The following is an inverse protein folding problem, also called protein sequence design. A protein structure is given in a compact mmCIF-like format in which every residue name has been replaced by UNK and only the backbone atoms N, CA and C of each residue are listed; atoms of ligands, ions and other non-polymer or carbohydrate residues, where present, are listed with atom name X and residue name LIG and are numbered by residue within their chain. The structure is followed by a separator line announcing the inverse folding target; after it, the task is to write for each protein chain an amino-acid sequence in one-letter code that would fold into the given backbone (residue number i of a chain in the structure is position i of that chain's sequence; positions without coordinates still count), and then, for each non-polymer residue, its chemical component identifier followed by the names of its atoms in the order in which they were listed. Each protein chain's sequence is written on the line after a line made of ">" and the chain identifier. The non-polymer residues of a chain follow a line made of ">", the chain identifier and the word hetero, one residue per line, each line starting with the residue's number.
data_IF_568884980219
#
_entry.id   IF_568884980219
#
_cell.length_a   1.000
_cell.length_b   1.000
_cell.length_c   1.000
_cell.angle_alpha   90.00
_cell.angle_beta   90.00
_cell.angle_gamma   90.00
#
_symmetry.space_group_name_H-M   'P 1'
#
loop_
_entity.id
_entity.type
_entity.pdbx_description
1 polymer ?
#
# COMPACT_ATOMS: atom_id res chain seq x y z
N UNK A 1 -12.07 12.94 0.30
CA UNK A 1 -11.34 12.88 1.80
C UNK A 1 -10.03 11.89 0.95
N UNK A 2 -8.40 12.12 1.19
CA UNK A 2 -7.14 11.62 0.59
C UNK A 2 -7.58 9.87 1.73
N UNK A 3 -6.69 9.10 1.13
CA UNK A 3 -7.70 7.53 1.67
C UNK A 3 -5.82 7.48 2.19
N UNK A 4 -5.89 6.71 3.13
CA UNK A 4 -4.28 6.27 3.60
C UNK A 4 -4.21 5.48 2.88
N UNK A 5 -2.78 5.38 2.58
CA UNK A 5 -1.63 3.64 2.24
C UNK A 5 -0.77 3.11 3.44
N UNK A 6 -1.07 1.68 3.73
CA UNK A 6 0.25 1.48 4.21
C UNK A 6 1.10 0.69 3.52
N UNK A 7 2.07 0.33 4.23
CA UNK A 7 2.95 -0.61 3.81
C UNK A 7 3.37 -1.93 4.78
N UNK A 8 2.69 -2.57 4.64
CA UNK A 8 2.86 -4.15 5.91
C UNK A 8 3.95 -4.68 5.54
N UNK A 9 4.13 -5.36 6.61
CA UNK A 9 4.88 -6.79 7.14
C UNK A 9 4.18 -8.23 6.78
N UNK A 10 4.07 -8.98 5.86
CA UNK A 10 3.39 -10.22 5.71
C UNK A 10 4.34 -11.37 5.29
N UNK A 11 3.42 -12.53 5.74
CA UNK A 11 4.04 -13.58 5.45
C UNK A 11 3.27 -14.28 4.32
N UNK A 12 2.15 -13.50 3.72
CA UNK A 12 1.57 -14.15 2.42
C UNK A 12 1.96 -13.59 1.05
N UNK A 13 1.52 -13.60 0.59
CA UNK A 13 2.40 -13.45 -1.07
C UNK A 13 1.26 -12.77 -2.07
N UNK A 14 0.21 -12.18 -1.18
CA UNK A 14 -0.77 -12.03 -2.11
C UNK A 14 -1.74 -10.88 -0.75
N UNK A 15 -2.57 -10.14 -1.34
CA UNK A 15 -3.87 -9.99 -0.32
C UNK A 15 -4.80 -10.85 0.18
N UNK A 16 -5.00 -11.23 1.31
CA UNK A 16 -5.90 -11.28 1.84
C UNK A 16 -6.88 -11.33 0.88
N UNK A 17 -7.77 -12.71 0.56
CA UNK A 17 -9.28 -12.44 -0.26
C UNK A 17 -10.14 -12.57 0.37
N UNK A 18 -10.37 -13.23 2.24
CA UNK A 18 -11.58 -12.79 2.97
C UNK A 18 -12.07 -14.22 3.05
N UNK A 19 -11.82 -14.72 1.81
CA UNK A 19 -11.58 -16.47 2.64
C UNK A 19 -11.59 -16.99 3.75
N UNK A 20 -11.89 -18.06 4.77
CA UNK A 20 -11.25 -18.68 5.64
C UNK A 20 -10.76 -17.97 6.45
N UNK A 21 -11.46 -16.80 7.12
CA UNK A 21 -10.61 -15.49 8.33
C UNK A 21 -9.22 -15.43 7.58
N UNK A 22 -8.80 -15.41 6.37
CA UNK A 22 -7.84 -14.83 5.79
C UNK A 22 -7.14 -12.88 6.70
N UNK A 23 -8.23 -12.14 6.43
CA UNK A 23 -8.09 -11.41 7.03
C UNK A 23 -7.49 -10.82 8.82
N UNK A 24 -8.36 -11.59 9.62
CA UNK A 24 -8.27 -11.95 11.18
C UNK A 24 -6.41 -12.43 11.13
N UNK A 25 -6.08 -13.27 10.36
CA UNK A 25 -5.14 -14.10 10.60
C UNK A 25 -4.42 -12.76 9.97
N UNK A 26 -3.99 -12.31 9.06
CA UNK A 26 -3.36 -11.30 7.55
C UNK A 26 -3.17 -10.37 9.68
N UNK A 27 -3.59 -9.68 10.16
CA UNK A 27 -3.79 -8.79 11.44
C UNK A 27 -3.60 -9.27 12.59
N UNK A 28 -3.28 -10.32 13.08
CA UNK A 28 -3.16 -11.29 13.96
C UNK A 28 -1.43 -11.55 13.54
N UNK A 29 -1.17 -11.89 12.57
CA UNK A 29 0.36 -12.27 12.33
C UNK A 29 1.05 -11.45 11.85
N UNK A 30 0.28 -10.53 11.31
CA UNK A 30 0.83 -9.00 10.72
C UNK A 30 2.09 -8.51 11.85
N UNK A 31 3.05 -8.43 10.67
CA UNK A 31 4.14 -7.54 11.70
C UNK A 31 3.96 -6.28 11.87
N UNK A 32 5.10 -5.26 11.87
CA UNK A 32 4.83 -3.38 11.74
C UNK A 32 4.21 -3.30 10.23
N UNK A 33 3.46 -2.30 10.84
CA UNK A 33 2.44 -1.16 9.37
C UNK A 33 3.15 0.11 9.09
N UNK A 34 3.63 0.35 8.18
CA UNK A 34 3.83 1.79 8.49
C UNK A 34 2.73 2.56 7.28
N UNK A 35 2.60 4.18 8.03
CA UNK A 35 1.32 4.83 7.42
C UNK A 35 1.68 6.12 6.55
N UNK A 36 1.29 6.48 5.51
CA UNK A 36 1.17 7.39 4.85
C UNK A 36 0.11 7.93 4.12
N UNK A 37 -0.53 9.11 4.31
CA UNK A 37 -1.96 9.47 4.54
C UNK A 37 -1.43 10.37 2.57
N UNK A 38 -2.67 9.92 2.22
CA UNK A 38 -2.60 10.61 0.43
C UNK A 38 -2.04 10.10 -0.57
N UNK A 39 -0.92 9.63 -0.48
CA UNK A 39 0.31 9.01 -1.80
C UNK A 39 1.09 8.15 -1.32
N UNK A 40 1.39 7.49 -1.66
CA UNK A 40 2.74 6.29 -2.02
C UNK A 40 4.16 6.72 -1.61
N UNK A 41 4.56 6.86 -0.48
CA UNK A 41 5.71 7.80 -0.37
C UNK A 41 6.88 7.10 -1.54
N UNK A 42 7.73 8.24 -1.95
CA UNK A 42 8.79 7.40 -3.19
C UNK A 42 9.83 6.71 -3.03
N UNK A 43 10.35 5.89 -1.57
CA UNK A 43 10.59 4.83 -1.14
C UNK A 43 10.06 3.33 -0.82
N UNK A 44 8.91 3.69 -0.72
CA UNK A 44 7.85 2.54 -1.05
C UNK A 44 7.65 1.92 -2.48
N UNK A 45 7.64 3.38 -3.43
CA UNK A 45 7.27 2.76 -4.83
C UNK A 45 8.75 2.01 -5.42
N UNK A 46 9.87 2.98 -4.66
CA UNK A 46 11.11 2.69 -5.05
C UNK A 46 11.48 0.28 -4.46
N UNK A 47 10.70 0.06 -3.92
CA UNK A 47 10.62 -1.15 -3.30
C UNK A 47 10.21 -2.39 -4.74
N UNK A 48 9.20 -1.96 -5.72
CA UNK A 48 8.72 -2.10 -6.24
C UNK A 48 8.65 -2.38 -8.05
N UNK A 49 8.54 -3.33 -8.80
CA UNK A 49 8.38 -3.04 -10.21
C UNK A 49 7.22 -3.01 -10.35
N UNK A 50 6.95 -2.85 -12.30
CA UNK A 50 5.45 -3.17 -12.69
C UNK A 50 4.65 -4.69 -12.58
N UNK A 51 5.66 -5.34 -12.74
CA UNK A 51 5.31 -7.27 -12.34
C UNK A 51 4.48 -7.43 -10.74
N UNK A 52 5.22 -6.28 -9.55
CA UNK A 52 4.55 -6.57 -8.10
C UNK A 52 3.04 -5.79 -8.73
N UNK A 53 2.42 -5.36 -9.16
CA UNK A 53 1.26 -4.80 -9.37
C UNK A 53 0.17 -6.04 -9.22
N UNK A 54 -0.54 -5.92 -8.58
CA UNK A 54 -1.44 -6.95 -8.46
C UNK A 54 -2.94 -6.60 -7.98
N UNK A 55 -4.00 -7.06 -8.04
CA UNK A 55 -5.33 -6.48 -8.05
C UNK A 55 -6.28 -7.44 -7.38
N UNK A 56 -6.87 -7.17 -6.15
CA UNK A 56 -7.63 -7.68 -4.73
C UNK A 56 -9.39 -7.71 -5.22
N UNK A 57 -10.34 -8.16 -4.95
CA UNK A 57 -11.60 -8.15 -5.19
C UNK A 57 -11.69 -7.57 -3.59
N UNK A 58 -12.49 -6.77 -3.15
CA UNK A 58 -13.46 -6.68 -2.09
C UNK A 58 -14.28 -7.83 -2.39
N UNK A 59 -13.90 -9.26 -1.47
CA UNK A 59 -14.80 -10.07 -1.42
C UNK A 59 -15.82 -10.19 0.37
N UNK A 60 -17.03 -9.83 -0.23
CA UNK A 60 -18.43 -9.25 0.54
C UNK A 60 -18.76 -10.65 1.35
N UNK A 61 -19.45 -10.47 2.40
CA UNK A 61 -19.97 -11.28 3.17
C UNK A 61 -19.78 -11.71 4.63
N UNK A 62 -18.39 -12.24 4.67
CA UNK A 62 -18.31 -13.20 5.85
C UNK A 62 -17.78 -12.33 7.36
N UNK A 63 -16.78 -11.09 7.21
CA UNK A 63 -16.24 -10.18 8.23
C UNK A 63 -16.50 -8.94 8.27
N UNK A 64 -18.04 -8.57 7.62
CA UNK A 64 -18.28 -7.01 7.82
C UNK A 64 -19.63 -7.16 8.81
N UNK A 65 -19.84 -6.23 9.61
CA UNK A 65 -20.79 -6.54 10.31
C UNK A 65 -22.25 -5.75 9.35
N UNK A 66 -23.39 -5.81 9.84
CA UNK A 66 -24.37 -5.87 9.40
C UNK A 66 -24.57 -4.81 8.69
N UNK A 67 -23.96 -3.49 9.25
CA UNK A 67 -24.39 -1.85 8.85
C UNK A 67 -23.09 -1.98 7.35
N UNK A 68 -22.04 -2.28 7.51
CA UNK A 68 -21.07 -1.96 6.16
C UNK A 68 -21.12 -2.84 4.98
N UNK A 69 -22.13 -3.94 5.14
CA UNK A 69 -22.41 -4.82 4.22
C UNK A 69 -24.21 -3.84 3.23
N UNK A 70 -24.25 -3.13 3.89
CA UNK A 70 -25.17 -2.22 3.19
C UNK A 70 -24.95 -0.85 2.28
N UNK A 71 -23.84 -0.76 2.91
CA UNK A 71 -22.63 0.81 1.96
C UNK A 71 -22.01 -0.21 1.29
N UNK A 72 -21.41 -1.54 1.81
CA UNK A 72 -20.66 -1.87 0.32
C UNK A 72 -21.71 -3.04 -0.53
N UNK A 73 -22.62 -3.15 -0.90
CA UNK A 73 -23.01 -3.55 -1.98
C UNK A 73 -23.41 -2.79 -3.00
N UNK A 74 -23.16 -1.05 -3.08
CA UNK A 74 -23.18 0.15 -4.10
C UNK A 74 -21.81 -0.55 -4.64
N UNK A 75 -20.31 -1.17 -4.09
CA UNK A 75 -19.56 -1.16 -4.84
C UNK A 75 -18.90 -2.47 -5.42
N UNK A 76 -20.40 -2.97 -5.75
CA UNK A 76 -20.26 -4.68 -6.63
C UNK A 76 -18.71 -5.03 -6.82
N UNK A 77 -18.72 -5.46 -8.08
CA UNK A 77 -17.42 -6.09 -8.85
C UNK A 77 -16.01 -5.56 -8.85
N UNK A 78 -16.07 -4.19 -7.67
CA UNK A 78 -14.58 -3.22 -8.10
C UNK A 78 -13.83 -3.98 -6.95
N UNK A 79 -12.30 -4.26 -8.03
CA UNK A 79 -11.27 -4.56 -8.04
C UNK A 79 -10.42 -3.18 -6.77
N UNK A 80 -9.37 -3.53 -6.57
CA UNK A 80 -8.47 -2.54 -6.08
C UNK A 80 -6.95 -3.15 -6.31
N UNK A 81 -6.08 -1.80 -6.93
CA UNK A 81 -4.29 -2.28 -6.74
C UNK A 81 -3.91 -2.13 -5.82
N UNK A 82 -2.91 -3.00 -5.58
CA UNK A 82 -1.71 -3.35 -4.62
C UNK A 82 -0.76 -3.73 -5.17
N UNK A 83 0.44 -3.22 -4.49
CA UNK A 83 1.79 -3.57 -4.72
C UNK A 83 2.26 -4.55 -3.63
N UNK A 84 2.60 -6.00 -4.26
CA UNK A 84 3.63 -6.96 -3.09
C UNK A 84 4.30 -7.63 -3.96
N UNK A 85 5.85 -7.82 -3.17
CA UNK A 85 6.96 -8.37 -3.30
C UNK A 85 7.69 -9.31 -2.11
N UNK A 86 8.21 -10.01 -2.79
CA UNK A 86 9.35 -10.68 -1.88
C UNK A 86 10.24 -9.63 -0.92
N UNK A 87 10.89 -9.47 0.47
CA UNK A 87 11.30 -8.65 1.35
C UNK A 87 12.65 -8.78 0.40
N UNK A 88 13.19 -10.01 -0.06
CA UNK A 88 14.84 -10.12 -0.41
C UNK A 88 14.74 -9.00 -1.96
N UNK A 89 13.89 -9.35 -3.05
CA UNK A 89 13.59 -8.56 -3.74
C UNK A 89 13.02 -7.44 -3.91
N UNK A 90 12.53 -6.81 -2.85
CA UNK A 90 12.19 -5.57 -2.69
C UNK A 90 13.84 -4.53 -2.21
N UNK A 91 14.03 -5.15 -1.53
CA UNK A 91 15.80 -4.88 -0.92
C UNK A 91 16.70 -4.69 -2.19
N UNK A 92 16.90 -5.65 -3.09
CA UNK A 92 17.64 -5.53 -4.34
C UNK A 92 17.19 -4.24 -5.14
N UNK A 93 16.05 -4.22 -5.44
CA UNK A 93 15.12 -3.42 -6.40
C UNK A 93 15.68 -1.72 -6.11
N UNK A 94 15.26 -1.79 -4.37
CA UNK A 94 15.91 -0.44 -3.53
C UNK A 94 17.51 -0.10 -3.92
N UNK A 95 17.80 -1.04 -3.71
CA UNK A 95 19.61 -1.12 -3.76
C UNK A 95 19.89 -0.43 -4.85
N UNK A 96 19.03 -0.74 -5.98
CA UNK A 96 19.93 -0.70 -7.79
C UNK A 96 19.16 1.28 -8.43
N UNK A 97 18.04 1.27 -7.55
CA UNK A 97 17.54 2.08 -7.19
C UNK A 97 17.91 3.65 -6.37
N UNK A 98 18.84 3.34 -5.42
CA UNK A 98 19.76 4.09 -4.36
C UNK A 98 20.58 5.11 -4.81
N UNK A 99 21.11 4.86 -5.86
CA UNK A 99 22.18 5.77 -6.37
C UNK A 99 21.77 6.86 -7.04
N UNK A 100 20.09 6.54 -7.97
CA UNK A 100 19.93 7.77 -8.68
C UNK A 100 19.10 8.49 -7.68
N UNK A 101 17.91 8.31 -6.31
CA UNK A 101 17.32 8.53 -5.59
C UNK A 101 18.16 9.79 -4.87
N UNK A 102 19.23 9.08 -4.27
CA UNK A 102 20.16 9.70 -4.11
C UNK A 102 21.20 11.24 -4.24
N UNK A 103 21.45 11.09 -5.94
CA UNK A 103 21.77 11.84 -6.87
C UNK A 103 20.68 13.13 -6.67
N UNK A 104 19.49 12.37 -7.14
CA UNK A 104 18.24 13.73 -7.83
C UNK A 104 17.81 14.37 -6.25
N UNK A 105 17.95 13.96 -5.24
CA UNK A 105 17.30 14.20 -4.01
C UNK A 105 18.44 15.20 -3.68
N UNK A 106 20.00 15.06 -3.86
CA UNK A 106 21.18 16.07 -3.26
C UNK A 106 21.21 17.07 -4.09
N UNK A 107 20.68 17.13 -5.22
CA UNK A 107 20.92 18.12 -6.26
C UNK A 107 20.36 19.49 -5.80
N UNK A 108 20.11 19.60 -4.65
CA UNK A 108 19.13 20.57 -3.90
C UNK A 108 20.28 21.70 -3.19
N UNK A 109 21.05 21.76 -2.58
CA UNK A 109 22.21 22.39 -1.87
C UNK A 109 22.57 23.68 -2.56
N UNK A 110 22.38 23.84 -3.39
CA UNK A 110 23.63 24.69 -4.25
C UNK A 110 23.28 25.93 -5.25
N UNK A 111 22.10 25.54 -5.43
CA UNK A 111 21.01 26.73 -6.33
C UNK A 111 20.93 28.37 -5.46
N UNK A 112 22.41 28.83 -4.74
CA UNK A 112 21.63 29.83 -3.72
C UNK A 112 23.21 30.45 -3.09
N UNK A 113 24.52 30.10 -3.72
CA UNK A 113 25.51 31.54 -3.58
C UNK A 113 25.63 32.19 -4.59
N UNK A 114 24.25 32.77 -4.65
CA UNK A 114 24.80 34.31 -5.44
C UNK A 114 25.92 34.60 -5.42
N UNK A 115 27.05 35.14 -6.39
CA UNK A 115 28.38 35.78 -6.39
C UNK A 115 27.49 36.89 -6.25
N UNK A 116 26.73 37.73 -5.26
CA UNK A 116 26.34 38.91 -5.09
C UNK A 116 27.53 39.63 -4.45
N UNK A 117 28.38 40.69 -5.34
CA UNK A 117 29.29 41.65 -4.33
C UNK A 117 28.34 42.55 -4.44
N UNK A 118 28.30 42.54 -2.83
CA UNK A 118 27.51 43.55 -2.30
C UNK A 118 28.31 44.11 -0.78
N UNK A 119 29.38 44.70 -0.55
CA UNK A 119 29.57 45.37 0.33
C UNK A 119 28.49 46.10 1.10
N UNK A 120 28.43 46.11 2.31
CA UNK A 120 27.15 46.38 2.86
C UNK A 120 27.03 46.49 4.09
N UNK A 121 27.65 47.48 5.19
CA UNK A 121 28.14 46.88 6.61
C UNK A 121 26.51 47.02 7.69
N UNK A 122 26.34 45.98 8.60
CA UNK A 122 25.23 46.68 9.79
C UNK A 122 24.55 45.02 10.07
N UNK A 123 24.82 45.37 11.50
CA UNK A 123 23.74 44.90 11.96
C UNK A 123 22.96 43.43 12.74
N UNK A 124 23.44 43.09 13.85
CA UNK A 124 22.45 42.50 14.44
C UNK A 124 22.83 40.88 14.49
N UNK A 125 23.66 39.49 15.17
CA UNK A 125 23.47 38.42 14.87
C UNK A 125 22.24 38.16 16.44
N UNK A 126 20.95 37.66 15.89
CA UNK A 126 20.42 36.51 16.02
C UNK A 126 20.62 35.12 15.84
N UNK A 127 21.10 34.68 16.69
CA UNK A 127 21.63 33.57 16.55
C UNK A 127 20.35 32.22 17.22
N UNK A 128 19.68 31.76 16.89
CA UNK A 128 18.84 30.33 16.82
C UNK A 128 19.23 29.88 15.79
N UNK A 129 20.54 28.98 15.60
CA UNK A 129 21.21 28.25 14.42
C UNK A 129 20.79 26.69 15.22
N UNK A 130 19.05 26.61 14.01
CA UNK A 130 18.98 25.49 13.64
C UNK A 130 19.48 25.56 12.57
N UNK A 131 21.35 25.14 12.20
CA UNK A 131 22.27 24.61 11.34
C UNK A 131 21.67 23.05 11.64
N UNK A 132 20.38 22.66 10.39
CA UNK A 132 20.29 21.38 10.43
C UNK A 132 21.39 20.79 9.76
N UNK A 133 22.54 19.68 10.31
CA UNK A 133 22.97 19.31 9.18
C UNK A 133 22.44 18.52 7.78
N UNK A 134 22.83 18.67 6.99
CA UNK A 134 22.25 17.97 5.53
C UNK A 134 21.97 17.06 5.85
N UNK A 135 20.47 16.89 5.48
CA UNK A 135 19.97 15.31 5.61
C UNK A 135 20.57 14.58 4.27
N UNK A 136 21.34 13.34 5.13
CA UNK A 136 22.18 12.58 4.33
C UNK A 136 20.92 11.42 3.92
N UNK A 137 20.07 11.89 2.39
CA UNK A 137 19.34 10.88 1.67
C UNK A 137 19.56 9.35 2.02
N UNK A 138 21.49 9.05 1.35
CA UNK A 138 21.69 7.66 1.30
C UNK A 138 21.54 7.16 3.13
N UNK A 139 21.71 7.61 4.06
CA UNK A 139 21.87 7.30 5.40
C UNK A 139 20.44 6.84 5.65
N UNK A 140 19.12 7.59 4.99
CA UNK A 140 17.71 7.62 5.00
C UNK A 140 17.41 6.18 4.67
N UNK A 141 17.93 6.31 3.45
CA UNK A 141 17.50 4.67 2.43
C UNK A 141 18.36 3.53 3.20
N UNK A 142 19.35 3.92 3.50
CA UNK A 142 19.61 2.53 4.41
C UNK A 142 19.12 2.35 5.56
N UNK A 143 18.80 2.97 6.28
CA UNK A 143 17.68 2.78 7.97
C UNK A 143 16.76 2.42 7.41
N UNK A 144 15.65 3.05 6.06
CA UNK A 144 14.69 2.58 5.75
C UNK A 144 14.91 0.86 5.43
N UNK A 145 15.88 0.44 4.49
CA UNK A 145 15.83 -1.36 4.24
C UNK A 145 16.20 -1.34 5.35
N UNK A 146 17.26 -1.09 6.32
CA UNK A 146 17.74 -1.58 7.66
C UNK A 146 16.31 -1.92 8.40
N UNK A 147 15.20 -0.87 8.35
CA UNK A 147 14.31 -1.36 9.31
C UNK A 147 13.52 -1.97 8.33
N UNK A 148 13.15 -2.28 7.05
CA UNK A 148 12.48 -3.75 6.39
C UNK A 148 13.07 -4.86 7.06
N UNK A 149 14.68 -4.76 7.07
CA UNK A 149 14.83 -6.36 7.38
C UNK A 149 14.64 -6.79 8.59
N UNK A 150 15.02 -5.55 9.47
CA UNK A 150 14.32 -5.94 11.20
C UNK A 150 13.41 -6.61 11.44
N UNK A 151 12.27 -5.87 10.72
CA UNK A 151 10.92 -5.70 11.20
C UNK A 151 10.04 -6.34 10.16
N UNK A 152 10.34 -6.49 8.91
CA UNK A 152 9.56 -7.60 7.77
C UNK A 152 9.50 -9.26 7.80
N UNK A 153 8.34 -9.37 7.41
CA UNK A 153 8.64 -10.83 6.94
C UNK A 153 8.69 -11.18 5.57
N UNK A 154 8.44 -12.47 4.94
CA UNK A 154 9.36 -12.76 3.65
C UNK A 154 8.49 -11.78 2.81
N UNK A 155 7.18 -11.23 2.78
CA UNK A 155 6.50 -10.50 1.75
C UNK A 155 6.93 -8.86 2.53
N UNK A 156 6.68 -7.84 1.46
CA UNK A 156 6.35 -6.42 1.84
C UNK A 156 5.59 -5.97 1.11
N UNK A 157 4.12 -5.90 1.54
CA UNK A 157 2.53 -5.27 0.99
C UNK A 157 2.26 -3.82 1.16
N UNK A 158 2.25 -3.21 -0.09
CA UNK A 158 1.63 -1.78 -0.37
C UNK A 158 0.18 -1.41 -0.39
N UNK A 159 -0.87 -1.65 0.33
CA UNK A 159 -2.06 -1.37 0.32
C UNK A 159 -2.64 0.11 0.42
N UNK A 160 -3.62 0.22 0.04
CA UNK A 160 -4.90 1.74 0.54
C UNK A 160 -5.72 0.91 1.43
N UNK A 161 -6.43 2.15 2.20
CA UNK A 161 -7.27 1.91 3.59
C UNK A 161 -8.75 1.82 2.60
N UNK A 162 -8.76 2.49 1.68
CA UNK A 162 -10.25 2.89 0.74
C UNK A 162 -9.71 3.28 -0.65
N UNK A 163 -10.71 2.76 -1.51
CA UNK A 163 -10.82 2.19 -3.00
C UNK A 163 -10.90 3.15 -3.88
N UNK A 164 -9.91 4.59 -4.45
CA UNK A 164 -10.21 4.52 -5.49
C UNK A 164 -10.62 4.12 -7.39
N UNK A 165 -11.26 3.91 -7.46
CA UNK A 165 -11.38 2.91 -8.46
C UNK A 165 -10.38 2.54 -9.43
N UNK A 166 -10.44 1.29 -9.77
CA UNK A 166 -9.44 0.45 -10.64
C UNK A 166 -8.80 1.61 -11.75
N UNK A 167 -9.88 1.96 -12.47
CA UNK A 167 -9.96 2.05 -13.53
C UNK A 167 -9.02 3.48 -13.79
N UNK A 168 -8.91 4.55 -12.67
CA UNK A 168 -8.22 5.11 -12.02
C UNK A 168 -7.23 5.36 -11.80
N UNK A 169 -6.70 4.27 -10.83
CA UNK A 169 -5.65 4.53 -9.48
C UNK A 169 -4.49 3.52 -10.59
N UNK A 170 -4.99 2.72 -11.59
CA UNK A 170 -3.93 1.19 -11.55
C UNK A 170 -3.23 1.93 -12.63
N UNK A 171 -3.82 2.42 -13.90
CA UNK A 171 -2.96 3.11 -14.84
C UNK A 171 -1.61 4.04 -14.31
N UNK A 172 -2.17 4.68 -13.26
CA UNK A 172 -1.51 5.73 -13.15
C UNK A 172 -0.22 5.15 -12.28
N UNK A 173 -1.04 4.43 -11.33
CA UNK A 173 0.22 3.62 -10.06
C UNK A 173 1.46 2.51 -11.23
N UNK A 174 0.83 1.63 -12.21
CA UNK A 174 1.51 1.56 -13.23
C UNK A 174 2.65 2.15 -14.20
N UNK A 175 2.10 3.04 -14.95
CA UNK A 175 2.70 4.63 -15.29
C UNK A 175 3.82 4.80 -14.45
N UNK A 176 3.59 4.81 -12.77
CA UNK A 176 4.62 5.61 -12.23
C UNK A 176 5.90 4.52 -11.67
N UNK A 177 5.22 2.91 -11.71
CA UNK A 177 6.68 1.90 -12.02
C UNK A 177 7.25 2.00 -13.09
N UNK A 178 6.61 2.21 -14.15
CA UNK A 178 7.09 1.85 -15.39
C UNK A 178 8.35 3.24 -16.02
N UNK A 179 7.95 4.79 -15.44
CA UNK A 179 8.96 6.04 -15.07
C UNK A 179 9.50 5.53 -14.57
N UNK A 180 9.45 4.50 -12.99
CA UNK A 180 10.58 4.65 -12.48
C UNK A 180 11.73 4.04 -12.74
N UNK A 181 11.39 2.70 -13.65
CA UNK A 181 12.62 1.77 -13.73
C UNK A 181 12.98 2.48 -15.45
N UNK A 182 12.05 3.08 -16.13
CA UNK A 182 13.14 3.82 -17.28
C UNK A 182 13.87 4.73 -16.51
N UNK A 183 13.82 6.05 -15.63
CA UNK A 183 14.40 6.60 -14.85
C UNK A 183 16.10 5.97 -14.51
N UNK A 184 15.46 4.50 -14.02
CA UNK A 184 16.92 3.67 -13.25
C UNK A 184 17.51 3.24 -14.32
N UNK A 185 17.06 2.92 -15.88
CA UNK A 185 18.16 2.34 -17.02
C UNK A 185 18.18 3.83 -17.86
N UNK A 186 17.71 4.43 -18.11
CA UNK A 186 18.25 5.59 -19.21
C UNK A 186 18.92 6.89 -18.13
N UNK A 187 18.93 7.08 -16.95
CA UNK A 187 19.61 7.71 -16.26
C UNK A 187 19.05 9.12 -16.51
N UNK A 188 17.99 9.81 -17.47
CA UNK A 188 17.56 10.98 -17.71
C UNK A 188 16.10 10.35 -17.89
N UNK A 189 15.22 11.28 -17.73
CA UNK A 189 13.55 11.45 -17.93
C UNK A 189 13.44 12.04 -18.77
N UNK A 190 12.50 11.58 -19.26
CA UNK A 190 11.75 12.75 -20.23
C UNK A 190 10.77 13.32 -18.93
N UNK A 191 10.29 14.94 -19.92
CA UNK A 191 10.30 15.77 -18.43
C UNK A 191 8.53 15.42 -18.31
N UNK A 192 8.19 14.41 -18.88
CA UNK A 192 6.80 14.26 -18.60
C UNK A 192 6.72 12.79 -17.48
N UNK A 193 7.23 13.03 -17.45
CA UNK A 193 7.82 11.44 -16.16
C UNK A 193 7.27 11.95 -14.52
N UNK A 194 6.68 10.96 -13.89
CA UNK A 194 5.81 11.50 -13.11
C UNK A 194 6.93 11.37 -11.81
N UNK A 195 7.95 10.80 -11.97
CA UNK A 195 8.60 10.46 -11.09
C UNK A 195 9.73 11.43 -10.56
N UNK A 196 9.72 11.88 -12.16
CA UNK A 196 10.55 12.96 -11.66
C UNK A 196 10.07 14.25 -11.00
N UNK A 197 8.20 14.67 -11.10
CA UNK A 197 7.63 15.44 -10.42
C UNK A 197 7.28 15.21 -9.04
N UNK A 198 7.43 13.65 -8.98
CA UNK A 198 7.56 13.63 -7.22
C UNK A 198 8.75 13.57 -6.63
N UNK A 199 10.02 13.43 -7.17
CA UNK A 199 11.41 13.84 -7.06
C UNK A 199 10.99 14.96 -6.27
N UNK A 200 10.88 15.63 -7.19
CA UNK A 200 11.36 17.70 -7.27
C UNK A 200 10.05 17.91 -5.82
N UNK A 201 8.81 17.52 -6.26
CA UNK A 201 8.04 17.38 -4.47
C UNK A 201 8.72 17.21 -3.82
N UNK A 202 9.02 15.71 -3.19
CA UNK A 202 9.91 15.66 -2.49
C UNK A 202 11.33 16.47 -2.21
N UNK A 203 11.57 16.90 -3.05
CA UNK A 203 12.94 17.78 -2.93
C UNK A 203 12.45 18.98 -2.39
N UNK A 204 11.69 19.36 -2.68
CA UNK A 204 11.20 21.15 -2.51
C UNK A 204 10.34 20.81 -0.73
N UNK A 205 10.50 19.25 -0.44
CA UNK A 205 9.79 19.41 0.98
C UNK A 205 10.98 19.02 2.27
N UNK A 206 11.90 18.43 1.42
CA UNK A 206 12.86 18.03 2.64
C UNK A 206 13.51 18.82 3.35
N UNK A 207 12.80 18.86 4.15
CA UNK A 207 12.93 19.60 5.39
C UNK A 207 12.99 19.11 6.54
N UNK A 208 13.73 18.95 7.76
CA UNK A 208 13.96 17.72 8.82
C UNK A 208 12.42 17.44 9.29
N UNK A 209 11.56 18.52 9.01
CA UNK A 209 10.00 18.24 9.58
C UNK A 209 8.89 17.32 8.70
N UNK A 210 9.32 17.31 7.50
CA UNK A 210 8.77 16.40 6.07
C UNK A 210 8.95 15.22 5.84
N UNK A 211 10.26 14.77 6.72
CA UNK A 211 10.91 13.30 6.65
C UNK A 211 9.23 12.18 6.10
N UNK A 212 8.54 12.46 6.45
CA UNK A 212 7.55 11.24 6.45
C UNK A 212 7.05 11.14 4.69
N UNK A 213 7.57 12.41 3.56
CA UNK A 213 6.92 11.80 2.68
C UNK A 213 7.70 10.96 2.06
N UNK A 214 9.07 10.64 2.38
CA UNK A 214 9.71 9.59 2.01
C UNK A 214 9.75 8.25 2.23
N UNK A 215 9.16 8.39 3.77
CA UNK A 215 9.23 6.76 3.91
C UNK A 215 8.22 6.19 4.77
N UNK A 216 6.97 7.43 4.65
CA UNK A 216 5.09 7.41 5.73
C UNK A 216 5.83 7.72 6.69
N UNK A 217 4.46 8.13 7.73
CA UNK A 217 4.15 8.70 8.78
C UNK A 217 5.17 7.63 10.35
N UNK A 218 4.85 8.16 10.70
CA UNK A 218 5.29 7.62 12.53
C UNK A 218 6.86 6.81 12.96
N UNK A 219 7.78 7.17 11.71
CA UNK A 219 8.93 6.45 11.89
C UNK A 219 10.41 7.74 11.55
N UNK A 220 10.81 8.33 12.34
CA UNK A 220 12.13 9.12 12.32
C UNK A 220 13.66 7.80 11.69
N UNK A 221 13.64 7.87 10.22
CA UNK A 221 14.60 7.60 9.69
C UNK A 221 15.83 8.02 9.63
N UNK A 222 16.02 9.48 9.76
CA UNK A 222 17.26 10.02 10.48
C UNK A 222 17.96 9.74 11.19
N UNK A 223 17.68 9.05 12.60
CA UNK A 223 18.44 8.39 12.91
C UNK A 223 18.58 7.04 12.71
N UNK A 224 19.62 6.70 13.20
CA UNK A 224 20.26 4.84 12.90
C UNK A 224 18.99 4.06 14.37
N UNK A 225 18.40 3.22 13.67
CA UNK A 225 17.38 2.55 14.82
C UNK A 225 18.75 1.51 15.80
N UNK A 226 18.35 1.73 17.01
CA UNK A 226 19.15 1.23 18.11
C UNK A 226 19.76 -0.28 17.29
N UNK A 227 20.66 -0.95 17.54
CA UNK A 227 21.06 -2.45 17.21
C UNK A 227 19.99 -2.95 18.31
N UNK A 228 19.76 -4.36 17.64
CA UNK A 228 18.88 -5.06 18.59
C UNK A 228 19.85 -5.06 19.81
N UNK A 229 19.53 -5.06 20.95
CA UNK A 229 20.19 -5.16 22.38
C UNK A 229 20.63 -6.78 22.11
N UNK A 230 22.09 -7.04 22.20
CA UNK A 230 21.80 -8.20 22.10
C UNK A 230 21.98 -8.94 23.99
N UNK A 231 20.40 -9.42 24.30
CA UNK A 231 20.60 -9.87 25.55
C UNK A 231 21.49 -11.54 25.27
N UNK A 232 22.74 -11.04 25.74
CA UNK A 232 23.11 -12.61 26.26
C UNK A 232 22.84 -13.37 27.22
N UNK A 233 21.60 -14.19 26.35
CA UNK A 233 20.88 -15.20 27.38
C UNK A 233 22.29 -15.61 28.13
N UNK A 234 22.53 -16.11 28.86
CA UNK A 234 23.12 -16.43 29.72
C UNK A 234 22.81 -17.91 29.58
N UNK A 235 22.94 -19.17 29.19
CA UNK A 235 22.37 -20.27 28.74
C UNK A 235 23.34 -21.13 30.15
N UNK A 236 22.10 -21.25 31.08
CA UNK A 236 22.08 -22.44 32.16
C UNK A 236 23.24 -23.22 31.78
N UNK A 237 24.52 -22.80 32.49
CA UNK A 237 25.89 -23.98 32.05
C UNK A 237 25.60 -25.18 32.54
N UNK A 238 24.36 -25.20 33.16
CA UNK A 238 24.17 -26.50 34.25
C UNK A 238 23.07 -27.92 33.86
N UNK A 239 22.57 -27.41 32.48
CA UNK A 239 21.81 -28.24 31.94
C UNK A 239 23.04 -29.89 31.59
N UNK A 240 22.93 -30.47 32.44
CA UNK A 240 23.15 -31.69 33.32
C UNK A 240 22.56 -32.56 31.26
N UNK A 241 23.87 -32.87 30.48
CA UNK A 241 23.51 -33.90 29.61
C UNK A 241 23.03 -35.50 29.75
N UNK A 242 21.81 -35.35 29.87
CA UNK A 242 21.38 -36.96 30.19
C UNK A 242 21.60 -37.72 29.19
N UNK A 243 22.48 -38.61 29.38
CA UNK A 243 22.97 -39.94 28.48
C UNK A 243 21.75 -40.51 27.75
N UNK A 244 21.17 -40.31 26.43
CA UNK A 244 20.80 -41.06 25.51
C UNK A 244 20.80 -42.65 26.04
N UNK A 245 19.80 -42.93 26.84
CA UNK A 245 19.55 -44.55 27.28
C UNK A 245 19.41 -45.54 25.88
N UNK A 246 20.34 -46.13 26.20
CA UNK A 246 21.12 -47.29 25.04
C UNK A 246 19.48 -48.28 24.47
N UNK A 247 18.64 -48.30 23.82
CA UNK A 247 17.48 -48.90 23.38
C UNK A 247 18.40 -50.20 22.53
N UNK A 248 18.08 -51.23 23.45
CA UNK A 248 18.44 -52.45 22.99
C UNK A 248 17.46 -53.01 22.32
N UNK A 249 18.07 -53.20 20.75
CA UNK A 249 17.26 -53.46 19.73
C UNK A 249 17.30 -55.19 19.35
N UNK A 250 16.25 -55.44 20.02
CA UNK A 250 15.61 -57.24 19.53
C UNK A 250 16.06 -57.40 18.20
N UNK A 251 16.53 -58.65 17.81
CA UNK A 251 16.76 -59.38 16.31
C UNK A 251 15.14 -60.06 16.34
N UNK A 252 15.23 -59.89 14.58
CA UNK A 252 14.30 -60.47 14.17
C UNK A 252 13.65 -60.20 12.53
N UNK A 253 14.31 -61.20 11.62
CA UNK A 253 12.67 -60.53 10.16
C UNK A 253 13.15 -59.90 9.39
N UNK A 254 13.84 -61.65 8.17
CA UNK A 254 14.44 -61.39 7.01
C UNK A 254 13.90 -60.80 5.67
N UNK A 255 13.71 -60.19 4.67
CA UNK A 255 13.11 -60.19 3.54
C UNK A 255 13.54 -59.56 2.65
N UNK A 256 14.54 -59.64 1.32
CA UNK A 256 14.69 -60.09 0.55
C UNK A 256 15.41 -58.43 -0.25
N UNK A 257 16.23 -58.88 -1.06
CA UNK A 257 17.05 -57.67 -1.53
C UNK A 257 16.56 -57.25 -3.70
N UNK A 258 16.37 -56.45 -4.09
CA UNK A 258 16.17 -55.90 -4.97
C UNK A 258 17.88 -54.76 -5.38
N UNK A 259 19.10 -54.77 -6.23
CA UNK A 259 19.64 -54.15 -6.57
C UNK A 259 18.92 -53.60 -7.89
N UNK A 260 19.30 -52.56 -8.84
CA UNK A 260 20.62 -51.55 -8.65
C UNK A 260 20.27 -50.74 -9.95
N UNK A 261 20.81 -49.66 -10.11
CA UNK A 261 21.25 -48.94 -11.46
C UNK A 261 21.52 -47.32 -11.07
N UNK A 262 22.53 -46.83 -11.10
CA UNK A 262 23.19 -45.90 -11.27
C UNK A 262 23.43 -45.67 -13.02
N UNK A 263 23.11 -44.63 -13.48
CA UNK A 263 23.79 -43.46 -14.76
C UNK A 263 23.46 -42.19 -14.18
N UNK A 264 24.16 -41.30 -14.24
CA UNK A 264 25.84 -41.35 -15.03
C UNK A 264 25.35 -40.44 -16.50
N UNK A 265 26.08 -38.98 -16.97
CA UNK A 265 26.23 -39.24 -18.74
C UNK A 265 25.14 -38.36 -18.76
N UNK A 266 25.53 -36.88 -19.71
CA UNK A 266 24.92 -36.97 -21.04
C UNK A 266 24.25 -35.36 -21.28
N UNK A 267 25.40 -34.07 -21.57
CA UNK A 267 25.15 -33.13 -21.91
C UNK A 267 24.79 -33.91 -23.29
N UNK A 268 24.34 -32.96 -24.16
CA UNK A 268 23.44 -32.52 -25.45
C UNK A 268 23.14 -31.86 -25.90
N UNK A 269 23.56 -30.55 -26.64
CA UNK A 269 23.12 -28.98 -27.80
C UNK A 269 22.38 -30.17 -28.50
N UNK A 270 21.55 -28.90 -29.32
CA UNK A 270 20.53 -29.21 -30.38
C UNK A 270 19.36 -28.30 -30.66
N UNK A 271 20.27 -27.48 -30.98
CA UNK A 271 18.91 -26.48 -32.02
C UNK A 271 18.42 -27.13 -33.29
N UNK A 272 17.51 -26.90 -33.40
CA UNK A 272 16.76 -26.98 -34.82
C UNK A 272 15.34 -26.34 -34.69
N UNK A 273 15.58 -25.55 -35.74
CA UNK A 273 14.56 -24.73 -36.63
C UNK A 273 13.40 -25.40 -37.00
N UNK A 274 12.08 -24.69 -36.98
CA UNK A 274 11.09 -23.84 -37.78
C UNK A 274 10.34 -25.12 -38.97
N UNK A 275 9.17 -25.38 -38.67
CA UNK A 275 7.66 -24.70 -39.84
C UNK A 275 6.65 -25.20 -39.81
N UNK A 276 5.61 -24.37 -39.29
CA UNK A 276 4.23 -24.71 -40.12
C UNK A 276 2.85 -24.91 -40.01
N UNK A 277 1.82 -24.25 -40.01
CA UNK A 277 1.16 -25.04 -39.72
C UNK A 277 -0.71 -25.58 -39.95
N UNK A 278 -1.58 -26.65 -39.73
CA UNK A 278 -2.36 -27.06 -40.13
C UNK A 278 -3.62 -26.60 -39.70
N UNK A 279 -4.48 -26.28 -40.62
CA UNK A 279 -5.89 -25.86 -40.37
C UNK A 279 -6.12 -26.93 -41.07
N UNK A 280 -7.54 -27.36 -40.33
CA UNK A 280 -9.18 -27.58 -41.50
C UNK A 280 -9.07 -28.57 -41.02
N UNK A 281 -10.34 -29.30 -40.58
CA UNK A 281 -11.66 -29.87 -40.86
C UNK A 281 -13.26 -29.65 -39.88
N UNK A 282 -14.02 -28.85 -40.67
CA UNK A 282 -15.28 -29.06 -40.69
C UNK A 282 -16.29 -30.27 -40.38
N UNK A 283 -16.94 -30.14 -39.78
CA UNK A 283 -18.13 -30.48 -40.47
C UNK A 283 -19.24 -31.47 -39.54
N UNK A 284 -20.23 -31.26 -39.43
CA UNK A 284 -21.99 -32.28 -39.32
C UNK A 284 -22.08 -33.32 -38.38
N UNK A 285 -22.79 -33.08 -37.25
CA UNK A 285 -24.30 -33.46 -37.61
C UNK A 285 -25.08 -33.09 -36.24
N UNK A 286 -26.08 -32.36 -36.82
CA UNK A 286 -27.69 -32.83 -36.73
C UNK A 286 -28.57 -33.13 -35.54
N UNK A 287 -29.24 -32.21 -35.34
CA UNK A 287 -30.70 -32.57 -34.56
C UNK A 287 -31.35 -34.02 -33.85
N UNK A 288 -31.85 -33.67 -32.57
CA UNK A 288 -32.59 -34.58 -32.00
C UNK A 288 -33.47 -33.49 -31.11
N UNK A 289 -34.53 -32.99 -31.40
CA UNK A 289 -35.49 -32.41 -30.55
C UNK A 289 -36.51 -33.52 -30.61
N UNK A 290 -37.37 -34.14 -29.06
CA UNK A 290 -37.98 -34.48 -28.48
C UNK A 290 -38.56 -34.26 -28.00
N UNK A 291 -39.38 -33.84 -27.18
CA UNK A 291 -40.60 -33.38 -26.30
C UNK A 291 -41.36 -34.80 -26.11
N UNK A 292 -41.54 -34.96 -24.59
CA UNK A 292 -42.59 -35.62 -24.24
C UNK A 292 -42.43 -35.27 -22.64
N UNK A 293 -43.09 -34.43 -21.85
CA UNK A 293 -44.91 -34.74 -21.16
C UNK A 293 -44.25 -35.17 -19.76
N UNK A 294 -44.55 -34.53 -18.76
CA UNK A 294 -45.43 -35.00 -17.55
C UNK A 294 -45.49 -33.86 -17.13
N UNK A 295 -46.79 -33.73 -16.23
CA UNK A 295 -47.45 -32.76 -15.85
C UNK A 295 -47.72 -32.85 -14.49
N UNK A 296 -47.74 -31.61 -13.82
CA UNK A 296 -48.51 -31.72 -12.47
C UNK A 296 -47.64 -31.92 -10.86
N UNK A 297 -47.62 -31.24 -10.02
CA UNK A 297 -47.90 -30.89 -8.71
C UNK A 297 -47.68 -29.52 -8.67
N UNK A 298 -48.68 -28.86 -8.13
CA UNK A 298 -49.08 -27.47 -7.63
C UNK A 298 -48.85 -28.13 -6.02
N UNK A 299 -48.41 -26.50 -5.17
CA UNK A 299 -48.59 -26.44 -3.97
C UNK A 299 -47.27 -25.47 -3.03
N UNK A 300 -47.95 -24.58 -3.11
CA UNK A 300 -47.16 -23.31 -1.88
C UNK A 300 -46.35 -22.58 -1.98
N UNK A 301 -46.61 -21.29 -2.76
CA UNK A 301 -45.59 -19.91 -2.50
C UNK A 301 -45.93 -19.58 -1.30
N UNK A 302 -45.27 -19.16 -0.61
CA UNK A 302 -45.42 -18.18 0.64
C UNK A 302 -45.96 -17.03 0.52
N UNK A 303 -46.38 -16.76 0.81
CA UNK A 303 -47.13 -14.93 1.11
C UNK A 303 -46.68 -13.86 1.13
N UNK A 304 -45.73 -13.30 0.02
CA UNK A 304 -45.23 -12.41 -0.16
C UNK A 304 -45.47 -10.55 0.86
N UNK A 305 -45.23 -11.02 2.46
CA UNK A 305 -45.44 -10.19 3.56
C UNK A 305 -44.90 -9.01 2.65
N UNK A 306 -45.89 -7.99 1.92
CA UNK A 306 -45.41 -6.66 1.85
C UNK A 306 -44.97 -5.88 2.95
N UNK A 307 -43.55 -5.77 2.87
CA UNK A 307 -43.11 -4.64 4.03
C UNK A 307 -43.30 -3.64 3.58
N UNK A 308 -43.91 -2.06 4.51
CA UNK A 308 -43.87 -1.31 4.53
C UNK A 308 -42.99 -0.24 3.86
N UNK A 309 -42.84 0.30 2.85
CA UNK A 309 -41.62 0.97 2.48
C UNK A 309 -41.40 2.20 3.28
N UNK A 310 -40.13 2.39 4.51
CA UNK A 310 -39.99 3.76 4.86
C UNK A 310 -39.84 4.57 4.03
N UNK A 311 -40.45 5.60 4.16
CA UNK A 311 -40.24 6.66 3.16
C UNK A 311 -38.62 7.05 3.03
N UNK A 312 -38.26 7.40 2.29
CA UNK A 312 -37.08 7.61 1.95
C UNK A 312 -37.28 9.22 1.88
N UNK A 313 -36.84 10.19 3.21
CA UNK A 313 -36.57 11.49 3.68
C UNK A 313 -35.34 11.81 2.61
N UNK A 314 -35.86 11.95 1.53
CA UNK A 314 -34.82 12.52 0.45
C UNK A 314 -34.35 13.98 1.35
N UNK A 315 -33.10 13.99 1.71
CA UNK A 315 -32.71 15.15 2.28
C UNK A 315 -32.34 15.63 1.59
N UNK A 316 -32.78 16.99 1.49
CA UNK A 316 -31.99 18.12 0.00
C UNK A 316 -30.99 18.48 0.32
N UNK A 317 -29.80 17.20 -0.13
CA UNK A 317 -28.37 17.59 -0.32
C UNK A 317 -28.12 19.12 -0.61
N UNK A 318 -28.39 19.44 -1.47
CA UNK A 318 -28.64 20.90 -1.97
C UNK A 318 -28.68 22.20 -0.82
N UNK A 319 -29.40 21.93 0.43
CA UNK A 319 -29.46 22.54 1.43
C UNK A 319 -28.46 22.76 2.58
N UNK A 320 -27.98 21.10 3.01
CA UNK A 320 -26.41 21.08 3.59
C UNK A 320 -25.74 21.74 3.04
N UNK A 321 -25.25 21.35 2.04
CA UNK A 321 -24.34 22.64 1.16
C UNK A 321 -24.26 23.89 0.84
N UNK A 322 -25.96 24.62 1.26
CA UNK A 322 -25.90 25.91 1.18
C UNK A 322 -25.65 26.32 2.66
N UNK A 323 -25.87 25.71 3.79
CA UNK A 323 -25.28 25.75 4.86
C UNK A 323 -23.91 25.85 5.22
N UNK A 324 -23.12 24.31 4.42
CA UNK A 324 -22.06 24.77 4.76
C UNK A 324 -20.92 25.96 3.95
N UNK A 325 -21.23 26.60 2.80
CA UNK A 325 -21.37 27.45 2.08
C UNK A 325 -21.28 29.06 2.82
N UNK A 326 -22.17 29.07 3.19
CA UNK A 326 -22.72 30.18 4.30
C UNK A 326 -22.07 30.01 5.48
N UNK A 327 -21.59 29.21 6.13
CA UNK A 327 -20.76 28.84 7.47
C UNK A 327 -19.54 29.46 6.84
N UNK A 328 -18.89 28.58 6.16
CA UNK A 328 -17.40 29.02 5.96
C UNK A 328 -16.57 29.99 5.16
N UNK A 329 -17.64 30.67 4.07
CA UNK A 329 -17.08 31.88 3.48
C UNK A 329 -17.01 33.12 4.18
N UNK A 330 -18.05 33.47 5.23
CA UNK A 330 -17.39 34.22 6.04
C UNK A 330 -16.55 34.28 6.88
N UNK A 331 -15.93 32.93 7.57
CA UNK A 331 -15.03 32.34 8.44
C UNK A 331 -13.79 32.58 7.69
N UNK A 332 -13.87 32.15 6.97
CA UNK A 332 -12.23 32.77 5.56
C UNK A 332 -12.02 34.04 5.61
N UNK A 333 -13.07 35.25 5.23
CA UNK A 333 -13.16 36.36 5.17
C UNK A 333 -12.37 36.64 6.37
N UNK A 334 -12.97 36.34 7.75
CA UNK A 334 -12.86 36.78 8.86
C UNK A 334 -11.04 36.48 9.60
N UNK A 335 -10.83 35.38 8.80
CA UNK A 335 -9.35 34.72 8.66
C UNK A 335 -8.59 35.87 7.64
N UNK A 336 -8.89 36.16 6.76
CA UNK A 336 -7.94 36.52 5.68
C UNK A 336 -7.93 38.30 5.78
N UNK A 337 -8.79 38.22 6.63
CA UNK A 337 -8.73 40.29 7.23
C UNK A 337 -8.01 40.75 8.26
N UNK A 338 -8.10 39.88 9.19
CA UNK A 338 -7.90 40.21 10.69
C UNK A 338 -6.67 39.41 10.99
N UNK A 339 -6.53 38.23 10.28
CA UNK A 339 -5.22 37.37 10.71
C UNK A 339 -4.95 36.72 11.62
N UNK A 340 -6.05 36.51 12.50
CA UNK A 340 -6.68 35.88 13.98
C UNK A 340 -7.33 34.90 13.31
N UNK A 341 -6.59 33.47 14.05
CA UNK A 341 -7.01 32.20 13.91
C UNK A 341 -8.58 32.27 15.22
N UNK A 342 -8.56 32.69 16.12
CA UNK A 342 -9.05 32.98 17.48
C UNK A 342 -10.71 33.73 16.85
N UNK A 343 -10.47 34.87 16.38
CA UNK A 343 -11.35 35.52 15.89
C UNK A 343 -12.47 34.84 14.69
N UNK A 344 -12.01 34.15 13.57
CA UNK A 344 -12.62 33.22 12.63
C UNK A 344 -13.07 32.05 13.33
N UNK A 345 -12.18 31.31 14.35
CA UNK A 345 -13.07 30.40 15.19
C UNK A 345 -13.74 30.67 16.34
N UNK A 346 -14.17 31.78 16.68
CA UNK A 346 -15.04 32.16 17.35
C UNK A 346 -16.53 32.87 16.44
N UNK A 347 -16.57 33.42 15.29
CA UNK A 347 -17.35 33.39 14.22
C UNK A 347 -18.02 32.37 13.49
N UNK A 348 -17.10 31.27 13.65
CA UNK A 348 -17.74 29.98 12.84
C UNK A 348 -18.52 29.50 13.95
N UNK A 349 -18.33 28.80 15.03
CA UNK A 349 -18.95 28.38 16.23
C UNK A 349 -20.46 29.65 16.60
N UNK A 350 -20.07 30.73 16.22
CA UNK A 350 -21.51 31.56 16.29
C UNK A 350 -22.60 31.54 14.87
N UNK A 351 -21.55 31.11 13.92
CA UNK A 351 -22.71 30.76 12.37
C UNK A 351 -22.85 29.19 12.63
N UNK A 352 -21.87 28.39 13.07
CA UNK A 352 -22.72 26.63 13.08
C UNK A 352 -24.16 26.70 14.20
N UNK A 353 -24.00 27.51 15.66
CA UNK A 353 -24.88 27.79 16.31
C UNK A 353 -26.50 28.92 16.00
N UNK A 354 -26.00 29.78 14.95
CA UNK A 354 -26.81 30.12 14.18
C UNK A 354 -28.32 29.55 13.49
N UNK A 355 -27.21 28.72 12.39
CA UNK A 355 -27.99 27.67 11.35
C UNK A 355 -28.57 26.55 12.27
N UNK A 356 -28.04 26.01 13.07
CA UNK A 356 -28.85 25.10 13.98
C UNK A 356 -29.96 25.46 14.39
N UNK A 357 -30.09 26.74 15.08
CA UNK A 357 -31.53 27.47 15.59
C UNK A 357 -32.29 27.33 14.06
N UNK A 358 -32.12 27.74 13.65
CA UNK A 358 -32.70 28.04 12.11
C UNK A 358 -33.61 26.93 11.44
N UNK A 359 -32.31 25.84 11.69
CA UNK A 359 -33.15 24.34 11.32
C UNK A 359 -34.05 24.50 12.05
N UNK A 360 -34.12 24.19 13.19
CA UNK A 360 -35.10 23.79 14.78
C UNK A 360 -36.18 24.64 14.51
N UNK A 361 -36.13 25.26 14.16
CA UNK A 361 -37.67 26.84 14.18
C UNK A 361 -38.43 26.12 12.76
N UNK A 362 -37.62 25.54 12.09
CA UNK A 362 -38.97 24.49 11.02
C UNK A 362 -39.17 23.74 10.83
N UNK A 363 -38.88 22.38 11.72
CA UNK A 363 -39.27 21.33 12.03
C UNK A 363 -39.94 21.04 13.17
#
# INVERSE_FOLDING_TARGET
>A
MSHPVFLNATSNPRMPDGSSREWEAFFLEGGPELEANAFIPLLWLALYTPMDLHWARLIDDEDLDSDAREDMMEYGDTQYPYLVTSLERALATLAQRAPLLVERLRLGTDVGVGTGVGTGVGAEAGADGATGAPTDVARIIDNFARHLRLHYGPYVLCRTSGLPDVEEFGPELQKALEDFDALTLAGDAASDNVIVADINRTRAMLRPDRMHLLTGHGHDFTQAEPEPEVVDVELPVDAEVAEPARVTQSAGGAGTAAQAGALDGGAGLGAGRAAGPAAGRAADRAAGASATDRASATAGAPAATIRPERPVRRENKLLGWLVAVAVGVPTVVAYQTTGSIWIAGILFLLLCAAAGWFMKGKA
#
